data_IF_693626477725
#
_entry.id   IF_693626477725
#
_cell.length_a   1.000
_cell.length_b   1.000
_cell.length_c   1.000
_cell.angle_alpha   90.00
_cell.angle_beta   90.00
_cell.angle_gamma   90.00
#
_symmetry.space_group_name_H-M   'P 1'
#
loop_
_entity.id
_entity.type
_entity.pdbx_description
1 polymer ?
#
# COMPACT_ATOMS: atom_id res chain seq x y z
N UNK A 1 -5.52 -37.79 -1.68
CA UNK A 1 -6.37 -37.45 -2.23
C UNK A 1 -6.26 -38.11 -3.78
N UNK A 2 -6.63 -38.55 -4.63
CA UNK A 2 -5.89 -38.83 -6.05
C UNK A 2 -6.13 -37.52 -6.75
N UNK A 3 -5.01 -37.63 -7.79
CA UNK A 3 -5.28 -36.31 -8.69
C UNK A 3 -6.64 -36.30 -9.63
N UNK A 4 -7.47 -37.22 -9.93
CA UNK A 4 -9.07 -37.16 -10.54
C UNK A 4 -9.85 -36.37 -9.57
N UNK A 5 -9.18 -36.96 -8.13
CA UNK A 5 -10.83 -36.09 -6.66
C UNK A 5 -9.99 -34.20 -6.89
N UNK A 6 -8.65 -34.17 -6.56
CA UNK A 6 -8.42 -32.65 -6.70
C UNK A 6 -8.78 -31.71 -7.79
N UNK A 7 -8.94 -32.64 -9.14
CA UNK A 7 -9.58 -32.01 -10.54
C UNK A 7 -10.96 -32.06 -10.19
N UNK A 8 -11.77 -32.59 -10.21
CA UNK A 8 -13.12 -32.70 -9.72
C UNK A 8 -13.39 -31.25 -8.28
N UNK A 9 -13.11 -31.61 -7.63
CA UNK A 9 -12.87 -30.46 -6.79
C UNK A 9 -12.70 -29.09 -6.90
N UNK A 10 -11.86 -28.82 -8.08
CA UNK A 10 -11.69 -27.81 -8.68
C UNK A 10 -12.57 -27.23 -9.13
N UNK A 11 -12.69 -27.61 -10.14
CA UNK A 11 -14.06 -28.21 -11.00
C UNK A 11 -15.39 -27.52 -10.57
N UNK A 12 -15.88 -28.61 -9.50
CA UNK A 12 -16.68 -28.61 -8.50
C UNK A 12 -16.82 -26.37 -8.15
N UNK A 13 -15.45 -26.25 -7.48
CA UNK A 13 -15.49 -24.64 -6.57
C UNK A 13 -15.58 -23.44 -8.13
N UNK A 14 -15.51 -23.90 -9.28
CA UNK A 14 -14.86 -22.98 -10.71
C UNK A 14 -16.71 -23.02 -10.47
N UNK A 15 -17.61 -23.91 -11.20
CA UNK A 15 -18.96 -23.95 -11.01
C UNK A 15 -19.50 -23.34 -10.06
N UNK A 16 -19.27 -22.92 -8.74
CA UNK A 16 -19.82 -22.53 -7.72
C UNK A 16 -19.76 -21.18 -8.00
N UNK A 17 -18.69 -20.32 -8.02
CA UNK A 17 -17.84 -19.56 -8.17
C UNK A 17 -18.67 -19.02 -10.01
N UNK A 18 -18.90 -19.48 -10.78
CA UNK A 18 -19.17 -19.03 -11.88
C UNK A 18 -20.53 -18.82 -11.65
N UNK A 19 -21.62 -18.97 -10.71
CA UNK A 19 -22.84 -19.60 -10.62
C UNK A 19 -22.94 -18.01 -9.66
N UNK A 20 -22.31 -17.68 -8.69
CA UNK A 20 -22.39 -16.37 -8.17
C UNK A 20 -22.10 -15.57 -8.86
N UNK A 21 -21.08 -15.65 -9.57
CA UNK A 21 -20.98 -14.26 -10.52
C UNK A 21 -21.99 -13.69 -11.50
N UNK A 22 -22.27 -14.89 -12.02
CA UNK A 22 -23.43 -14.90 -13.22
C UNK A 22 -25.10 -14.63 -12.37
N UNK A 23 -24.77 -14.55 -11.25
CA UNK A 23 -26.13 -14.46 -10.23
C UNK A 23 -27.12 -13.30 -11.04
N UNK A 24 -28.29 -13.70 -11.35
CA UNK A 24 -29.17 -12.07 -11.57
C UNK A 24 -29.58 -11.14 -10.69
N UNK A 25 -29.48 -11.71 -9.23
CA UNK A 25 -29.35 -10.80 -7.83
C UNK A 25 -27.92 -9.89 -7.58
N UNK A 26 -28.09 -8.85 -8.32
CA UNK A 26 -26.77 -7.58 -8.05
C UNK A 26 -25.96 -8.20 -6.91
N UNK A 27 -27.17 -7.87 -5.79
CA UNK A 27 -26.60 -8.22 -4.36
C UNK A 27 -25.92 -9.19 -3.96
N UNK A 28 -25.93 -10.83 -4.63
CA UNK A 28 -24.99 -11.32 -4.81
C UNK A 28 -23.61 -11.78 -5.65
N UNK A 29 -23.55 -10.29 -6.80
CA UNK A 29 -22.62 -10.73 -7.06
C UNK A 29 -21.57 -9.90 -6.30
N UNK A 30 -22.02 -8.61 -6.39
CA UNK A 30 -21.15 -7.43 -5.46
C UNK A 30 -21.03 -8.60 -4.07
N UNK A 31 -21.79 -8.89 -3.19
CA UNK A 31 -20.89 -9.96 -1.88
C UNK A 31 -19.93 -10.99 -2.29
N UNK A 32 -20.47 -11.57 -3.46
CA UNK A 32 -19.17 -12.32 -3.77
C UNK A 32 -17.47 -11.79 -4.50
N UNK A 33 -17.81 -10.70 -4.88
CA UNK A 33 -16.75 -9.98 -5.54
C UNK A 33 -16.17 -9.26 -3.81
N UNK A 34 -17.00 -8.81 -3.32
CA UNK A 34 -16.08 -8.54 -2.08
C UNK A 34 -15.36 -9.19 -1.26
N UNK A 35 -16.18 -10.50 -0.89
CA UNK A 35 -15.27 -11.34 -0.44
C UNK A 35 -14.11 -12.29 -0.81
N UNK A 36 -14.00 -12.23 -2.04
CA UNK A 36 -12.97 -12.50 -3.28
C UNK A 36 -11.87 -11.34 -2.90
N UNK A 37 -12.43 -10.07 -3.14
CA UNK A 37 -10.95 -9.33 -2.64
C UNK A 37 -10.53 -9.08 -1.63
N UNK A 38 -11.50 -9.44 -0.29
CA UNK A 38 -10.95 -9.41 1.08
C UNK A 38 -9.94 -10.74 1.26
N UNK A 39 -10.29 -11.30 0.50
CA UNK A 39 -9.22 -13.04 0.58
C UNK A 39 -7.98 -12.67 0.25
N UNK A 40 -7.91 -12.08 -1.25
CA UNK A 40 -6.68 -11.45 -1.65
C UNK A 40 -5.88 -10.54 -0.80
N UNK A 41 -6.33 -10.02 -0.06
CA UNK A 41 -5.76 -8.75 0.87
C UNK A 41 -5.48 -9.30 1.92
N UNK A 42 -6.10 -9.97 2.44
CA UNK A 42 -5.68 -11.12 3.25
C UNK A 42 -4.34 -12.13 2.77
N UNK A 43 -4.51 -12.26 2.15
CA UNK A 43 -3.13 -13.03 1.27
C UNK A 43 -2.15 -12.31 1.16
N UNK A 44 -2.39 -11.00 0.86
CA UNK A 44 -1.28 -10.15 0.39
C UNK A 44 -0.72 -8.95 1.42
N UNK A 45 -1.61 -9.46 2.15
CA UNK A 45 -0.85 -9.31 3.91
C UNK A 45 -0.08 -10.00 4.65
N UNK A 46 -0.29 -11.40 4.07
CA UNK A 46 0.83 -12.44 4.68
C UNK A 46 1.69 -12.50 4.19
N UNK A 47 1.68 -12.23 2.59
CA UNK A 47 3.08 -12.40 1.81
C UNK A 47 3.75 -11.29 2.66
N UNK A 48 3.15 -9.55 2.09
CA UNK A 48 4.00 -8.87 2.88
C UNK A 48 4.64 -9.39 4.08
N UNK A 49 4.15 -9.39 5.06
CA UNK A 49 4.75 -10.31 6.30
C UNK A 49 6.30 -10.76 6.13
N UNK A 50 6.56 -11.69 5.16
CA UNK A 50 7.58 -12.43 4.79
C UNK A 50 8.65 -11.47 4.22
N UNK A 51 8.54 -9.80 4.25
CA UNK A 51 9.28 -8.88 3.43
C UNK A 51 9.80 -8.11 4.91
N UNK A 52 9.43 -8.60 6.19
CA UNK A 52 9.56 -7.38 6.78
C UNK A 52 11.19 -7.85 7.39
N UNK A 53 11.47 -7.31 7.76
CA UNK A 53 13.50 -7.25 8.24
C UNK A 53 13.43 -6.91 9.43
N UNK A 54 13.59 -7.89 10.47
CA UNK A 54 13.86 -7.06 11.80
C UNK A 54 14.63 -6.54 12.08
N UNK A 55 14.44 -5.11 12.55
CA UNK A 55 15.45 -4.28 12.41
C UNK A 55 16.35 -4.52 13.89
N UNK A 56 17.70 -4.87 12.94
CA UNK A 56 18.89 -4.51 14.33
C UNK A 56 18.50 -3.07 15.38
N UNK A 57 18.78 -4.05 16.05
CA UNK A 57 19.32 -2.58 17.60
C UNK A 57 20.23 -1.76 16.86
N UNK A 58 19.72 -0.46 16.98
CA UNK A 58 20.46 0.83 16.23
C UNK A 58 21.89 0.32 17.51
N UNK A 59 22.94 0.21 16.62
CA UNK A 59 24.03 0.39 17.41
C UNK A 59 24.13 2.01 17.83
N UNK A 60 24.79 2.12 19.24
CA UNK A 60 24.87 3.17 19.46
C UNK A 60 25.79 4.06 19.00
N UNK A 61 25.06 5.06 17.51
CA UNK A 61 25.34 6.36 17.04
C UNK A 61 24.93 7.51 17.72
N UNK A 62 26.18 8.31 18.52
CA UNK A 62 25.83 9.29 18.52
C UNK A 62 25.74 10.24 17.36
N UNK A 63 24.54 10.68 17.00
CA UNK A 63 25.08 11.78 16.29
C UNK A 63 26.01 13.37 16.71
N UNK A 64 26.44 13.98 15.54
CA UNK A 64 27.25 15.01 16.08
C UNK A 64 26.05 16.32 15.90
N UNK A 65 26.11 17.43 17.72
CA UNK A 65 25.11 18.00 17.48
C UNK A 65 25.67 19.50 17.02
N UNK A 66 24.87 19.52 15.94
CA UNK A 66 25.19 20.63 14.76
C UNK A 66 24.38 21.98 15.02
N UNK A 67 25.24 23.46 14.92
CA UNK A 67 24.90 24.46 15.31
C UNK A 67 24.00 25.29 14.30
N UNK A 68 22.82 25.36 14.57
CA UNK A 68 21.99 26.23 13.10
C UNK A 68 22.99 26.81 12.16
N UNK A 69 24.23 27.72 12.36
CA UNK A 69 24.79 27.51 11.36
C UNK A 69 25.46 27.16 10.72
N UNK A 70 26.28 25.68 11.06
CA UNK A 70 26.36 25.21 10.43
C UNK A 70 25.31 24.07 9.72
N UNK A 71 24.24 23.74 10.26
CA UNK A 71 22.98 23.76 9.43
C UNK A 71 22.76 24.44 8.35
N UNK A 72 22.94 25.47 8.27
CA UNK A 72 22.81 26.66 6.96
C UNK A 72 23.14 26.53 6.57
N UNK A 73 24.71 26.32 6.72
CA UNK A 73 26.13 26.38 6.10
C UNK A 73 26.15 24.82 4.59
N UNK A 74 25.64 23.83 5.55
CA UNK A 74 25.81 22.13 5.24
C UNK A 74 24.57 22.31 3.81
N UNK A 75 23.04 22.82 4.12
CA UNK A 75 22.18 23.16 3.51
C UNK A 75 22.52 23.81 2.18
N UNK A 76 22.74 24.85 2.23
CA UNK A 76 23.50 25.92 0.90
C UNK A 76 24.54 25.05 0.21
N UNK A 77 25.56 24.43 0.82
CA UNK A 77 26.76 24.00 0.45
C UNK A 77 26.04 22.30 -0.54
N UNK A 78 25.02 21.51 0.33
CA UNK A 78 24.45 20.05 0.03
C UNK A 78 23.11 20.74 -1.50
N UNK A 79 22.60 21.99 -1.39
CA UNK A 79 21.79 22.56 -2.53
C UNK A 79 22.54 22.60 -4.03
N UNK A 80 24.05 23.06 -3.92
CA UNK A 80 25.15 23.06 -4.99
C UNK A 80 25.28 22.11 -5.49
N UNK A 81 25.75 21.23 -4.75
CA UNK A 81 25.98 19.63 -5.10
C UNK A 81 25.50 18.88 -6.21
N UNK A 82 25.98 19.11 -7.41
CA UNK A 82 25.39 17.99 -8.41
C UNK A 82 25.16 16.87 -8.49
N UNK A 83 25.61 15.68 -7.51
CA UNK A 83 26.29 14.59 -6.53
C UNK A 83 24.74 14.25 -5.99
N UNK A 84 23.75 12.89 -6.13
CA UNK A 84 22.62 12.79 -5.65
C UNK A 84 22.68 10.84 -5.76
N UNK A 85 21.72 10.77 -4.89
CA UNK A 85 21.31 8.85 -4.58
C UNK A 85 20.19 9.40 -4.88
N UNK A 86 19.68 8.50 -5.78
CA UNK A 86 17.66 7.77 -5.97
C UNK A 86 17.04 6.87 -5.44
N UNK A 87 16.40 7.35 -4.78
CA UNK A 87 15.64 6.08 -4.20
C UNK A 87 13.93 6.24 -4.95
N UNK A 88 14.05 4.82 -5.85
CA UNK A 88 12.93 4.93 -6.67
C UNK A 88 11.92 4.00 -6.62
N UNK A 89 11.24 3.37 -6.64
CA UNK A 89 9.95 2.36 -6.59
C UNK A 89 10.34 1.48 -5.28
N UNK A 90 11.35 0.65 -5.29
CA UNK A 90 11.86 -0.30 -4.19
C UNK A 90 11.65 0.15 -3.43
N UNK A 91 11.98 1.64 -2.83
CA UNK A 91 11.83 2.65 -1.65
C UNK A 91 13.76 1.88 -1.28
N UNK A 92 13.67 1.79 0.04
CA UNK A 92 15.09 1.56 0.48
C UNK A 92 15.87 0.27 0.61
N UNK A 93 16.63 -0.04 0.20
CA UNK A 93 17.01 -1.25 -0.20
C UNK A 93 18.80 -1.25 0.03
N UNK A 94 19.15 -2.63 0.28
CA UNK A 94 20.69 -2.46 0.34
C UNK A 94 21.37 -1.70 -0.71
N UNK A 95 21.31 -1.59 -2.09
CA UNK A 95 22.24 -1.27 -3.13
C UNK A 95 21.88 0.38 -2.87
N UNK A 96 20.98 0.88 -2.00
CA UNK A 96 21.06 2.46 -2.24
C UNK A 96 21.61 2.92 -0.99
N UNK A 97 21.65 2.15 0.68
CA UNK A 97 22.42 2.27 1.42
C UNK A 97 24.05 1.90 0.58
N UNK A 98 24.59 0.73 0.34
CA UNK A 98 26.05 1.07 -0.48
C UNK A 98 26.05 2.20 -1.51
N UNK A 99 25.04 2.62 -2.03
CA UNK A 99 25.77 4.19 -3.07
C UNK A 99 26.19 5.71 -1.81
N UNK A 100 25.07 5.44 -0.93
CA UNK A 100 25.76 6.54 0.47
C UNK A 100 26.59 6.52 0.42
N UNK A 101 26.86 4.84 1.02
CA UNK A 101 28.18 4.98 1.73
C UNK A 101 29.38 5.20 0.82
N UNK A 102 29.02 4.80 -0.81
CA UNK A 102 30.32 5.12 -1.60
C UNK A 102 30.34 6.41 -1.88
N UNK A 103 29.10 7.52 -2.05
CA UNK A 103 29.32 9.00 -1.67
C UNK A 103 29.96 9.64 -0.56
N UNK A 104 30.04 8.86 0.62
CA UNK A 104 30.36 9.05 1.84
C UNK A 104 31.89 9.20 2.21
N UNK A 105 32.93 8.40 1.29
CA UNK A 105 33.90 8.02 0.71
C UNK A 105 34.57 9.68 0.37
N UNK A 106 33.91 10.70 -0.64
CA UNK A 106 33.95 11.47 -1.32
C UNK A 106 33.29 12.74 -0.73
N UNK A 107 32.53 12.84 -0.54
CA UNK A 107 31.44 13.71 -0.48
C UNK A 107 30.98 13.83 1.14
N UNK A 108 31.09 14.97 1.94
CA UNK A 108 30.10 14.83 2.98
C UNK A 108 29.47 15.30 3.17
N UNK A 109 28.30 16.17 1.98
CA UNK A 109 27.11 16.54 2.03
C UNK A 109 26.30 16.12 0.52
N UNK A 110 25.49 14.51 0.66
CA UNK A 110 24.92 14.09 -0.13
C UNK A 110 23.09 14.27 -0.16
N UNK A 111 22.61 14.30 -1.62
CA UNK A 111 21.38 14.45 -2.26
C UNK A 111 20.44 13.32 -2.10
N UNK A 112 19.42 13.15 -1.51
CA UNK A 112 18.51 11.81 -2.12
C UNK A 112 17.32 12.34 -2.85
N UNK A 113 17.05 11.96 -3.38
CA UNK A 113 16.36 12.33 -4.49
C UNK A 113 15.54 10.94 -4.29
N UNK A 114 14.06 11.03 -3.91
CA UNK A 114 12.65 10.06 -3.72
C UNK A 114 12.25 10.17 -5.13
N UNK A 115 11.51 9.31 -5.67
CA UNK A 115 10.42 9.60 -6.59
C UNK A 115 10.18 7.63 -6.97
N UNK A 116 9.03 7.35 -7.02
CA UNK A 116 7.58 8.46 -6.69
C UNK A 116 7.24 8.10 -5.37
N UNK A 117 6.97 9.00 -4.35
CA UNK A 117 6.79 9.32 -3.00
C UNK A 117 5.27 9.23 -2.72
N UNK A 118 4.56 8.59 -1.79
CA UNK A 118 3.53 8.68 -1.08
C UNK A 118 3.58 10.30 -0.07
N UNK A 119 2.92 10.47 0.69
CA UNK A 119 2.68 11.62 1.92
C UNK A 119 3.18 10.86 3.14
N UNK A 120 4.07 11.74 3.29
CA UNK A 120 4.75 10.97 5.02
C UNK A 120 6.11 10.18 4.63
N UNK A 121 5.88 9.40 3.50
CA UNK A 121 7.11 8.26 2.86
C UNK A 121 8.64 8.94 2.68
N UNK A 122 8.60 10.13 2.11
CA UNK A 122 9.68 10.85 2.20
C UNK A 122 10.18 11.01 4.18
N UNK A 123 9.68 11.02 5.14
CA UNK A 123 9.93 11.52 6.04
C UNK A 123 10.58 9.49 6.72
N UNK A 124 9.99 9.33 6.42
CA UNK A 124 10.08 7.02 6.65
C UNK A 124 11.47 6.93 6.09
N UNK A 125 11.62 7.53 4.54
CA UNK A 125 12.85 7.08 4.05
C UNK A 125 14.32 8.29 4.75
N UNK A 126 13.75 8.95 5.25
CA UNK A 126 15.19 9.53 5.80
C UNK A 126 15.42 9.69 7.12
N UNK A 127 14.44 9.01 7.81
CA UNK A 127 14.91 8.05 9.10
C UNK A 127 15.54 6.96 9.01
N UNK A 128 14.96 5.62 7.89
CA UNK A 128 15.96 4.69 7.71
C UNK A 128 17.64 4.55 7.03
N UNK A 129 16.77 5.98 6.46
CA UNK A 129 18.59 5.91 5.33
C UNK A 129 19.65 6.48 6.41
N UNK A 130 19.15 7.65 7.62
CA UNK A 130 19.90 8.06 8.44
C UNK A 130 20.32 6.88 9.09
N UNK A 131 19.67 6.26 9.97
CA UNK A 131 19.74 4.70 10.45
C UNK A 131 21.05 3.66 9.93
N UNK A 132 20.43 3.63 8.65
CA UNK A 132 21.47 2.68 7.71
C UNK A 132 22.54 3.20 7.03
N UNK A 133 22.77 4.43 6.75
CA UNK A 133 24.20 5.03 6.29
C UNK A 133 24.84 5.82 7.61
N UNK A 134 24.24 6.07 8.36
CA UNK A 134 24.93 6.80 9.61
C UNK A 134 25.26 8.37 9.09
N UNK A 135 24.30 8.44 8.42
CA UNK A 135 24.21 9.92 7.94
C UNK A 135 22.94 11.24 8.87
N UNK A 136 23.54 12.58 8.90
CA UNK A 136 22.70 13.39 9.86
C UNK A 136 21.81 13.81 8.42
N UNK A 137 20.26 13.63 8.94
CA UNK A 137 19.32 14.98 8.56
C UNK A 137 19.44 16.01 8.38
N UNK A 138 19.85 16.88 7.62
CA UNK A 138 19.92 18.36 7.08
C UNK A 138 18.99 18.79 6.87
N UNK A 139 18.28 18.58 6.13
CA UNK A 139 16.98 19.18 5.42
C UNK A 139 15.92 18.12 4.91
N UNK A 140 14.71 18.59 4.31
CA UNK A 140 13.58 18.00 3.46
C UNK A 140 13.07 19.05 3.32
N UNK A 141 12.97 18.71 1.66
CA UNK A 141 12.86 19.62 0.47
C UNK A 141 11.06 19.15 -0.07
N UNK A 142 10.29 20.02 -0.60
CA UNK A 142 8.90 19.28 -0.79
C UNK A 142 8.91 19.06 -1.81
N UNK A 143 10.04 19.12 -2.83
CA UNK A 143 10.18 18.29 -4.29
C UNK A 143 11.01 16.59 -3.65
N UNK A 144 10.58 16.10 -2.23
CA UNK A 144 11.37 14.97 -2.22
C UNK A 144 12.56 14.86 -2.59
N UNK A 145 13.21 15.46 -2.11
CA UNK A 145 14.66 15.70 -1.87
C UNK A 145 15.12 15.96 -0.40
N UNK A 146 16.22 14.96 0.38
CA UNK A 146 16.92 14.88 1.25
C UNK A 146 18.15 15.52 1.45
N UNK A 147 18.64 16.33 2.00
CA UNK A 147 19.69 16.48 2.19
C UNK A 147 20.63 15.67 3.68
N UNK A 148 21.31 14.97 3.25
CA UNK A 148 22.40 14.24 4.20
C UNK A 148 23.53 14.91 4.84
N UNK A 149 24.14 15.21 5.35
CA UNK A 149 25.24 15.35 6.07
C UNK A 149 26.03 13.60 6.66
N UNK A 150 27.31 13.82 6.51
CA UNK A 150 27.79 12.47 6.90
C UNK A 150 28.18 12.34 8.14
N UNK A 151 28.85 12.93 9.04
CA UNK A 151 28.95 13.76 10.22
C UNK A 151 30.87 13.59 10.32
N UNK A 152 31.56 14.00 11.21
CA UNK A 152 32.66 13.71 11.50
C UNK A 152 33.13 12.52 12.18
N UNK A 153 32.10 11.84 12.89
CA UNK A 153 32.12 10.94 13.86
C UNK A 153 32.01 9.84 12.63
N UNK A 154 31.78 10.07 11.33
CA UNK A 154 31.43 8.52 10.29
C UNK A 154 32.78 7.81 10.42
N UNK A 155 32.14 6.25 10.56
CA UNK A 155 33.38 5.55 10.56
C UNK A 155 32.70 4.57 9.36
N UNK A 156 33.68 4.13 8.34
CA UNK A 156 32.89 3.33 7.12
C UNK A 156 32.43 2.01 7.64
N UNK A 157 31.54 1.13 7.85
CA UNK A 157 30.74 -0.15 7.79
C UNK A 157 32.18 -0.65 6.95
N UNK A 158 33.08 -2.04 7.47
CA UNK A 158 33.26 -3.33 7.13
C UNK A 158 32.19 -3.88 5.73
N UNK A 159 30.83 -3.57 6.58
CA UNK A 159 29.58 -4.26 5.46
C UNK A 159 28.87 -3.11 5.20
N UNK A 160 29.51 -2.71 3.86
CA UNK A 160 28.39 -1.38 3.28
C UNK A 160 26.99 -1.83 3.08
N UNK A 161 26.31 -3.13 2.80
CA UNK A 161 25.17 -3.24 2.42
C UNK A 161 24.87 -4.03 3.87
N UNK A 162 23.56 -3.38 4.67
CA UNK A 162 23.87 -4.38 5.96
C UNK A 162 22.45 -5.64 5.98
N UNK A 163 23.11 -6.72 7.02
CA UNK A 163 21.88 -7.69 6.39
C UNK A 163 20.94 -7.62 6.99
N UNK A 164 20.38 -6.95 7.43
CA UNK A 164 19.36 -6.13 7.57
C UNK A 164 18.11 -4.99 6.71
N UNK A 165 18.32 -5.31 5.44
CA UNK A 165 18.01 -4.77 4.38
C UNK A 165 17.63 -5.92 3.08
N UNK A 166 17.18 -5.71 2.54
CA UNK A 166 16.44 -6.36 1.34
C UNK A 166 17.12 -6.08 0.28
N UNK A 167 17.66 -7.27 -0.87
CA UNK A 167 18.14 -7.35 -1.99
C UNK A 167 17.61 -6.67 -2.65
N UNK A 168 17.83 -5.97 -4.05
CA UNK A 168 17.07 -5.13 -5.11
C UNK A 168 15.55 -6.15 -5.40
N UNK A 169 16.09 -7.74 -5.59
CA UNK A 169 14.97 -8.45 -5.97
C UNK A 169 13.89 -8.53 -5.68
N UNK A 170 13.95 -8.72 -4.29
CA UNK A 170 13.42 -8.50 -2.93
C UNK A 170 12.08 -7.63 -2.54
N UNK A 171 13.28 -6.24 -2.87
CA UNK A 171 12.11 -5.00 -2.28
C UNK A 171 11.14 -4.64 -4.05
N UNK A 172 11.74 -5.48 -5.12
CA UNK A 172 11.08 -5.14 -5.94
C UNK A 172 9.46 -5.84 -6.12
N UNK A 173 9.78 -7.16 -5.74
CA UNK A 173 8.72 -7.96 -5.21
C UNK A 173 7.92 -7.59 -3.90
N UNK A 174 8.06 -7.17 -3.48
CA UNK A 174 7.87 -6.43 -2.08
C UNK A 174 6.97 -5.30 -2.99
N UNK A 175 7.51 -4.28 -3.42
CA UNK A 175 6.76 -2.86 -3.89
C UNK A 175 5.47 -3.57 -4.90
N UNK A 176 5.57 -4.89 -5.67
CA UNK A 176 4.20 -4.82 -6.56
C UNK A 176 3.56 -5.65 -5.48
N UNK A 177 3.46 -6.21 -4.36
CA UNK A 177 2.24 -6.96 -3.63
C UNK A 177 2.22 -5.60 -2.68
N UNK A 178 3.03 -4.40 -2.38
CA UNK A 178 2.28 -3.34 -2.14
C UNK A 178 0.99 -2.54 -2.99
N UNK A 179 1.21 -2.36 -3.85
CA UNK A 179 1.26 -1.75 -5.13
C UNK A 179 -0.39 -2.94 -5.56
N UNK A 180 -0.40 -3.88 -5.16
CA UNK A 180 -1.15 -4.78 -5.64
C UNK A 180 -2.56 -4.96 -3.99
N UNK A 181 -2.16 -4.52 -2.92
CA UNK A 181 -2.68 -4.09 -2.03
C UNK A 181 -3.27 -3.31 -1.90
N UNK A 182 -3.12 -2.14 -2.73
CA UNK A 182 -3.33 -0.68 -2.28
C UNK A 182 -4.53 -0.58 -3.29
N UNK A 183 -4.13 -1.59 -4.94
CA UNK A 183 -5.26 -2.06 -5.85
C UNK A 183 -6.54 -2.28 -5.26
N UNK A 184 -6.26 -3.32 -4.71
CA UNK A 184 -7.30 -4.21 -4.11
C UNK A 184 -7.85 -3.50 -2.71
N UNK A 185 -7.55 -3.05 -1.87
CA UNK A 185 -8.32 -2.07 -0.76
C UNK A 185 -9.23 -1.22 -1.43
N UNK A 186 -8.25 -0.36 -2.19
CA UNK A 186 -9.56 0.93 -3.33
C UNK A 186 -10.73 -0.03 -3.73
N UNK A 187 -10.76 -0.88 -4.51
CA UNK A 187 -11.45 -2.09 -4.92
C UNK A 187 -12.26 -2.25 -3.99
N UNK A 188 -12.10 -2.99 -2.95
CA UNK A 188 -13.24 -3.35 -1.62
C UNK A 188 -13.85 -1.69 -1.23
N UNK A 189 -13.41 -1.24 -1.14
CA UNK A 189 -13.92 0.37 -0.58
C UNK A 189 -15.36 0.84 -1.65
N UNK A 190 -14.89 0.44 -3.06
CA UNK A 190 -15.16 0.77 -4.21
C UNK A 190 -16.71 -0.09 -4.34
N UNK A 191 -16.91 -1.54 -3.82
CA UNK A 191 -17.78 -2.82 -3.54
C UNK A 191 -18.34 -2.57 -2.54
N UNK A 192 -17.83 -1.53 -1.64
CA UNK A 192 -18.75 -1.75 -0.04
C UNK A 192 -19.67 -0.40 -0.28
N UNK A 193 -19.79 0.62 -1.31
CA UNK A 193 -20.15 1.75 -1.29
C UNK A 193 -21.17 1.35 -2.46
N UNK A 194 -21.00 0.95 -3.25
CA UNK A 194 -21.67 0.01 -4.72
C UNK A 194 -22.88 -0.72 -3.89
N UNK A 195 -22.54 -1.41 -2.59
CA UNK A 195 -23.44 -2.57 -2.07
C UNK A 195 -24.71 -1.46 -0.73
N UNK A 196 -23.47 -0.59 -0.48
CA UNK A 196 -24.38 0.44 0.59
C UNK A 196 -25.46 1.22 -0.29
N UNK A 197 -25.29 1.58 -1.64
CA UNK A 197 -26.23 2.24 -2.54
C UNK A 197 -27.25 1.50 -2.55
N UNK A 198 -26.47 0.05 -3.59
CA UNK A 198 -27.83 -0.84 -3.70
C UNK A 198 -29.30 -1.36 -2.55
N UNK A 199 -28.33 -1.28 -1.74
CA UNK A 199 -28.77 -1.38 -0.22
C UNK A 199 -29.83 -0.41 0.11
N UNK A 200 -29.40 0.49 0.27
CA UNK A 200 -30.42 1.79 -0.09
C UNK A 200 -31.56 1.85 -0.29
N UNK A 201 -31.32 1.77 -2.17
CA UNK A 201 -32.09 2.00 -3.18
C UNK A 201 -33.34 0.74 -2.72
N UNK A 202 -33.13 -0.39 -2.40
CA UNK A 202 -33.55 -1.54 -2.03
C UNK A 202 -34.93 -1.06 -0.90
N UNK A 203 -33.75 -0.60 0.06
CA UNK A 203 -34.93 -0.18 1.24
C UNK A 203 -35.90 0.66 0.65
N UNK A 204 -35.42 2.27 0.06
CA UNK A 204 -36.83 2.95 -0.74
C UNK A 204 -37.93 2.06 -1.32
N UNK A 205 -37.46 1.77 -2.69
CA UNK A 205 -38.38 0.53 -2.81
C UNK A 205 -39.34 -0.06 -2.30
N UNK A 206 -38.91 -0.79 -1.62
CA UNK A 206 -39.09 -1.25 -0.25
C UNK A 206 -40.33 -0.49 0.39
N UNK A 207 -40.14 0.51 1.07
CA UNK A 207 -41.27 1.47 1.16
C UNK A 207 -42.33 1.86 0.83
N UNK A 208 -41.47 2.59 -0.83
CA UNK A 208 -42.75 3.16 -1.66
C UNK A 208 -43.98 1.71 -1.80
N UNK A 209 -43.63 0.48 -1.98
CA UNK A 209 -44.54 -0.67 -2.48
C UNK A 209 -45.50 -0.51 -0.56
N UNK A 210 -45.01 -0.62 0.56
CA UNK A 210 -45.81 -0.92 1.51
C UNK A 210 -46.55 0.59 1.07
N UNK A 211 -46.54 1.91 0.73
CA UNK A 211 -47.27 2.64 0.48
C UNK A 211 -48.49 3.13 -0.01
N UNK A 212 -48.26 2.40 -0.87
CA UNK A 212 -49.49 2.17 -2.39
C UNK A 212 -50.81 1.88 -1.57
N UNK A 213 -51.52 2.15 -1.12
CA UNK A 213 -52.88 1.74 -0.95
C UNK A 213 -53.59 0.52 -1.99
N UNK A 214 -53.77 -0.80 -1.00
CA UNK A 214 -54.64 -1.57 -1.76
C UNK A 214 -56.17 -0.99 -2.06
N UNK A 215 -56.44 -0.59 -3.14
CA UNK A 215 -57.80 -0.47 -3.47
C UNK A 215 -58.19 -1.68 -3.44
N UNK A 216 -58.89 -2.03 -2.66
CA UNK A 216 -59.98 -3.27 -2.81
C UNK A 216 -60.80 -2.60 -3.81
N UNK A 217 -60.95 -3.17 -5.08
CA UNK A 217 -61.98 -3.39 -5.81
C UNK A 217 -63.27 -4.57 -5.38
N UNK A 218 -63.87 -4.14 -4.19
CA UNK A 218 -65.11 -4.62 -4.03
C UNK A 218 -66.01 -4.32 -5.63
N UNK A 219 -65.93 -5.74 -6.21
CA UNK A 219 -67.09 -5.94 -7.32
C UNK A 219 -68.12 -6.91 -6.66
N UNK A 220 -68.83 -6.00 -6.06
CA UNK A 220 -69.96 -6.30 -5.44
C UNK A 220 -71.21 -6.72 -7.04
N UNK A 221 -71.36 -8.11 -7.08
CA UNK A 221 -72.44 -8.53 -7.90
C UNK A 221 -73.46 -7.76 -8.20
N UNK A 222 -74.26 -7.41 -9.33
CA UNK A 222 -75.64 -7.94 -9.28
C UNK A 222 -76.03 -8.49 -9.87
N UNK A 223 -76.98 -9.60 -9.41
CA UNK A 223 -77.58 -10.32 -10.28
C UNK A 223 -78.99 -9.74 -9.86
N UNK A 224 -79.33 -9.98 -11.54
CA UNK A 224 -80.95 -9.66 -11.91
C UNK A 224 -81.05 -10.27 -13.33
N UNK A 225 -82.17 -11.65 -12.60
CA UNK A 225 -83.27 -12.22 -13.46
C UNK A 225 -83.88 -11.64 -14.31
N UNK A 226 -83.94 -11.85 -15.78
CA UNK A 226 -85.56 -12.36 -16.25
C UNK A 226 -85.68 -12.49 -17.71
N UNK A 227 -85.89 -13.12 -18.06
CA UNK A 227 -86.96 -13.68 -19.37
C UNK A 227 -85.81 -14.26 -20.41
#
# INVERSE_FOLDING_TARGET
MSKKAKVNELRFYRLKAKKKMNSPNPEVRIRYKLEKAKRKEAWLIEKLRKYEVLKAPAEAYDPEILTEEEIHYLKRTGEKKKNYVQVGRRGVFGGVVLNMHLHWKKHETVKVICKPCKLGQVLEYAEELARLGKGIVIDIKPNNTIIFYRGRNYVQPNIMSPADTLSKSKALEKYKYEQSLDHTSEFIEKLEKELEEYLKHKARCHKAKESEPQDFADDNGCNSTLS
#
